data_IF_042237476670
#
_entry.id   IF_042237476670
#
_cell.length_a   1.000
_cell.length_b   1.000
_cell.length_c   1.000
_cell.angle_alpha   90.00
_cell.angle_beta   90.00
_cell.angle_gamma   90.00
#
_symmetry.space_group_name_H-M   'P 1'
#
loop_
_entity.id
_entity.type
_entity.pdbx_description
1 polymer ?
#
# COMPACT_ATOMS: atom_id res chain seq x y z
N UNK A 1 -4.50 6.05 23.73
CA UNK A 1 -4.92 6.10 22.88
C UNK A 1 -5.41 4.63 22.30
N UNK A 2 -6.36 4.27 21.80
CA UNK A 2 -6.35 2.51 21.22
C UNK A 2 -5.47 2.92 19.94
N UNK A 3 -5.20 1.62 19.77
CA UNK A 3 -4.22 1.51 18.38
C UNK A 3 -5.24 1.56 17.50
N UNK A 4 -4.88 2.28 16.41
CA UNK A 4 -5.83 1.57 14.74
C UNK A 4 -5.30 0.47 14.23
N UNK A 5 -6.11 -0.31 14.70
CA UNK A 5 -5.50 -1.69 13.91
C UNK A 5 -6.80 -2.49 13.60
N UNK A 6 -6.58 -3.18 12.25
CA UNK A 6 -8.04 -3.39 11.85
C UNK A 6 -7.28 -5.29 11.45
N UNK A 7 -8.20 -6.22 10.91
CA UNK A 7 -8.03 -7.64 10.61
C UNK A 7 -9.20 -8.23 10.02
N UNK A 8 -8.49 -8.55 8.40
CA UNK A 8 -9.53 -8.89 7.58
C UNK A 8 -8.99 -10.31 7.17
N UNK A 9 -10.82 -11.23 6.66
CA UNK A 9 -10.36 -11.89 6.14
C UNK A 9 -11.25 -12.14 5.15
N UNK A 10 -10.96 -12.51 3.73
CA UNK A 10 -11.10 -12.50 1.94
C UNK A 10 -11.05 -13.85 1.98
N UNK A 11 -12.05 -14.72 1.30
CA UNK A 11 -12.06 -15.27 0.70
C UNK A 11 -12.97 -15.93 -0.35
N UNK A 12 -12.34 -16.85 -1.68
CA UNK A 12 -13.33 -16.39 -2.75
C UNK A 12 -12.76 -17.64 -3.18
N UNK A 13 -13.45 -18.46 -4.29
CA UNK A 13 -12.86 -19.48 -5.00
C UNK A 13 -11.42 -20.10 -5.47
N UNK A 14 -10.73 -18.47 -5.59
CA UNK A 14 -9.28 -17.99 -6.04
C UNK A 14 -8.58 -17.81 -5.26
N UNK A 15 -8.64 -17.35 -4.14
CA UNK A 15 -7.84 -17.16 -3.19
C UNK A 15 -8.43 -16.92 -1.41
N UNK A 16 -7.42 -17.46 -0.49
CA UNK A 16 -7.71 -17.33 0.66
C UNK A 16 -6.62 -16.19 1.25
N UNK A 17 -7.49 -14.90 2.08
CA UNK A 17 -6.00 -13.99 1.97
C UNK A 17 -6.89 -13.29 3.65
N UNK A 18 -5.91 -13.70 4.36
CA UNK A 18 -5.86 -12.96 5.99
C UNK A 18 -5.01 -11.49 6.09
N UNK A 19 -5.51 -10.89 6.41
CA UNK A 19 -4.11 -9.53 6.95
C UNK A 19 -4.86 -8.53 8.41
N UNK A 20 -3.51 -8.42 9.07
CA UNK A 20 -3.92 -7.45 9.62
C UNK A 20 -2.50 -6.68 10.00
N UNK A 21 -3.31 -5.00 10.48
CA UNK A 21 -2.32 -4.29 10.05
C UNK A 21 -2.54 -3.69 11.28
N UNK A 22 -1.40 -2.57 11.39
CA UNK A 22 -1.55 -1.83 12.80
C UNK A 22 -1.02 -0.40 12.41
N UNK A 23 -1.15 0.40 12.22
CA UNK A 23 -1.15 1.67 11.72
C UNK A 23 0.22 2.76 12.45
N UNK A 24 -0.21 2.13 14.13
CA UNK A 24 0.23 3.13 14.76
C UNK A 24 1.62 2.05 15.11
N UNK A 25 2.47 0.85 15.09
CA UNK A 25 3.04 0.13 14.55
C UNK A 25 4.68 0.37 14.86
N UNK A 26 5.42 -0.58 14.62
CA UNK A 26 6.98 -0.09 14.52
C UNK A 26 7.81 -0.46 13.14
N UNK A 27 6.87 -1.02 12.10
CA UNK A 27 7.42 -1.64 11.34
C UNK A 27 7.66 -3.23 11.26
N UNK A 28 7.16 -4.07 11.95
CA UNK A 28 7.06 -5.46 12.35
C UNK A 28 5.95 -5.90 11.16
N UNK A 29 6.80 -7.36 10.60
CA UNK A 29 6.29 -8.06 9.71
C UNK A 29 6.21 -9.45 9.50
N UNK A 30 5.43 -9.89 9.20
CA UNK A 30 4.85 -11.36 8.91
C UNK A 30 3.95 -11.80 7.46
N UNK A 31 4.69 -12.22 6.88
CA UNK A 31 4.06 -12.30 5.22
C UNK A 31 4.74 -12.81 4.22
N UNK A 32 4.15 -13.64 3.53
CA UNK A 32 3.70 -14.76 2.93
C UNK A 32 1.93 -14.95 2.04
N UNK A 33 2.77 -14.61 0.69
CA UNK A 33 1.49 -15.01 -0.33
C UNK A 33 2.08 -15.64 -1.04
N UNK A 34 3.39 -16.50 -1.35
CA UNK A 34 3.26 -17.69 -2.45
C UNK A 34 3.90 -16.93 -3.53
N UNK A 35 4.45 -15.55 -3.78
CA UNK A 35 5.32 -14.93 -4.46
C UNK A 35 6.47 -14.22 -3.84
N UNK A 36 7.14 -14.61 -3.51
CA UNK A 36 8.46 -13.75 -2.65
C UNK A 36 9.05 -12.63 -3.41
N UNK A 37 8.83 -12.11 -4.15
CA UNK A 37 9.18 -10.68 -4.68
C UNK A 37 7.91 -9.87 -4.14
N UNK A 38 6.80 -10.38 -4.18
CA UNK A 38 5.36 -9.61 -3.64
C UNK A 38 5.87 -9.23 -2.10
N UNK A 39 6.12 -10.41 -1.66
CA UNK A 39 6.89 -10.86 0.25
C UNK A 39 7.27 -9.59 0.08
N UNK A 40 8.86 -9.56 -0.19
CA UNK A 40 9.28 -8.13 -0.10
C UNK A 40 9.15 -6.85 0.11
N UNK A 41 8.35 -6.71 -1.17
CA UNK A 41 7.88 -5.13 -1.13
C UNK A 41 6.51 -4.75 0.14
N UNK A 42 5.52 -5.60 0.46
CA UNK A 42 5.25 -5.65 1.67
C UNK A 42 5.92 -5.97 2.70
N UNK A 43 6.92 -6.02 3.48
CA UNK A 43 7.77 -5.67 4.08
C UNK A 43 8.09 -4.95 4.01
N UNK A 44 8.79 -4.07 2.70
CA UNK A 44 9.39 -3.01 2.65
C UNK A 44 8.24 -2.15 2.98
N UNK A 45 7.23 -2.08 3.03
CA UNK A 45 6.09 -1.56 3.05
C UNK A 45 5.67 -1.80 4.67
N UNK A 46 5.36 -2.11 5.27
CA UNK A 46 5.33 -2.57 6.69
C UNK A 46 6.63 -1.74 7.23
N UNK A 47 7.63 -2.12 6.85
CA UNK A 47 8.95 -1.22 7.67
C UNK A 47 9.50 0.15 7.17
N UNK A 48 9.42 0.62 6.06
CA UNK A 48 9.12 2.32 5.94
C UNK A 48 7.74 2.87 6.58
N UNK A 49 7.19 2.19 6.35
CA UNK A 49 5.74 2.71 6.56
C UNK A 49 5.64 3.09 8.25
N UNK A 50 6.74 1.83 9.29
CA UNK A 50 6.09 1.84 10.20
C UNK A 50 4.66 1.47 10.86
N UNK A 51 4.56 0.56 9.91
CA UNK A 51 3.34 -0.43 10.15
C UNK A 51 3.33 -1.78 10.66
N UNK A 52 2.63 -2.74 11.61
CA UNK A 52 2.69 -3.75 11.90
C UNK A 52 1.93 -3.96 10.95
N UNK A 53 2.76 -5.13 10.01
CA UNK A 53 1.77 -6.32 9.24
C UNK A 53 2.10 -7.77 9.47
N UNK A 54 1.25 -8.18 9.37
CA UNK A 54 0.75 -9.94 9.36
C UNK A 54 0.08 -10.58 8.35
N UNK A 55 0.10 -10.70 6.99
CA UNK A 55 -0.31 -11.29 6.13
C UNK A 55 -0.14 -12.35 5.47
N UNK A 56 -1.09 -13.36 5.19
CA UNK A 56 -1.10 -14.94 4.47
C UNK A 56 -1.53 -14.99 3.27
N UNK A 57 -1.31 -15.54 2.50
CA UNK A 57 -2.41 -15.27 1.15
C UNK A 57 -1.91 -16.86 0.42
N UNK A 58 -2.95 -17.39 0.04
CA UNK A 58 -3.19 -18.86 -0.82
C UNK A 58 -4.03 -18.38 -1.79
N UNK A 59 -3.54 -18.44 -3.45
CA UNK A 59 -4.08 -18.20 -4.35
C UNK A 59 -3.64 -18.87 -5.23
N UNK A 60 -4.71 -19.56 -6.63
CA UNK A 60 -4.81 -19.84 -7.59
C UNK A 60 -2.94 -20.05 -8.37
N UNK A 61 -2.00 -19.76 -7.95
CA UNK A 61 -0.67 -19.23 -8.50
C UNK A 61 -0.49 -20.52 -9.64
N UNK A 62 -1.03 -22.00 -10.02
CA UNK A 62 -0.82 -22.52 -10.65
C UNK A 62 -1.75 -22.17 -12.40
N UNK A 63 -2.72 -21.17 -12.03
CA UNK A 63 -3.33 -20.58 -13.06
C UNK A 63 -2.69 -19.08 -13.28
N UNK A 64 -2.55 -18.24 -12.62
CA UNK A 64 -1.73 -17.20 -12.88
C UNK A 64 -1.64 -16.42 -11.28
N UNK A 65 -0.95 -15.67 -11.38
CA UNK A 65 -0.73 -14.45 -10.23
C UNK A 65 -1.92 -13.30 -10.22
N UNK A 66 -2.01 -12.87 -10.64
CA UNK A 66 -2.90 -11.78 -11.07
C UNK A 66 -4.27 -11.64 -10.13
N UNK A 67 -4.84 -12.97 -9.22
CA UNK A 67 -5.90 -12.73 -8.78
C UNK A 67 -5.07 -12.42 -7.28
N UNK A 68 -4.04 -13.56 -7.19
CA UNK A 68 -3.43 -13.35 -5.63
C UNK A 68 -2.73 -11.48 -5.21
N UNK A 69 -2.43 -11.15 -6.06
CA UNK A 69 -1.37 -10.23 -6.22
C UNK A 69 -2.66 -8.64 -6.47
N UNK A 70 -3.78 -9.04 -7.28
CA UNK A 70 -4.77 -7.96 -7.05
C UNK A 70 -5.64 -8.20 -5.67
N UNK A 71 -5.89 -9.24 -5.28
CA UNK A 71 -6.56 -9.54 -3.74
C UNK A 71 -5.75 -9.30 -2.63
N UNK A 72 -4.53 -9.53 -3.12
CA UNK A 72 -3.68 -9.08 -1.65
C UNK A 72 -3.98 -7.26 -1.98
N UNK A 73 -3.84 -6.50 -2.78
CA UNK A 73 -4.24 -5.11 -2.82
C UNK A 73 -5.22 -4.64 -2.31
N UNK A 74 -6.71 -5.86 -2.67
CA UNK A 74 -7.61 -4.84 -1.95
C UNK A 74 -8.05 -5.28 -0.69
N UNK A 75 -7.21 -6.07 0.18
CA UNK A 75 -7.18 -7.09 1.52
C UNK A 75 -6.56 -5.90 2.44
N UNK A 76 -5.43 -5.42 1.89
CA UNK A 76 -4.43 -4.57 2.30
C UNK A 76 -5.13 -2.96 2.41
N UNK A 77 -5.26 -2.73 1.66
CA UNK A 77 -6.28 -1.15 1.00
C UNK A 77 -7.81 -1.57 2.03
N UNK A 78 -8.46 -2.45 2.28
CA UNK A 78 -9.48 -2.68 3.01
C UNK A 78 -9.01 -2.08 4.70
N UNK A 79 -8.10 -2.94 4.65
CA UNK A 79 -7.37 -3.30 6.10
C UNK A 79 -7.25 -1.39 6.40
N UNK A 80 -6.60 -1.02 5.95
CA UNK A 80 -6.06 0.60 5.91
C UNK A 80 -7.50 1.44 5.98
N UNK A 81 -8.53 1.56 5.47
CA UNK A 81 -9.50 1.93 5.72
C UNK A 81 -9.97 2.29 6.89
N UNK A 82 -10.23 0.39 7.65
CA UNK A 82 -10.64 0.22 8.55
C UNK A 82 -9.82 0.75 9.68
N UNK A 83 -8.72 0.38 9.97
CA UNK A 83 -7.60 0.62 11.06
C UNK A 83 -7.70 2.30 10.80
N UNK A 84 -8.28 3.38 9.76
CA UNK A 84 -7.98 4.66 9.47
C UNK A 84 -9.84 4.94 10.74
N UNK A 85 -10.24 4.51 10.99
CA UNK A 85 -11.87 4.59 11.09
C UNK A 85 -12.45 5.97 10.43
N UNK A 86 -12.54 6.84 11.69
CA UNK A 86 -13.18 8.29 10.86
C UNK A 86 -12.46 9.27 10.42
N UNK A 87 -11.41 9.27 10.26
CA UNK A 87 -9.89 9.52 9.70
C UNK A 87 -9.83 11.54 10.59
N UNK A 88 -10.63 11.48 12.14
CA UNK A 88 -10.37 12.64 12.60
C UNK A 88 -8.64 12.57 12.87
N UNK A 89 -8.59 14.02 12.59
CA UNK A 89 -6.89 14.42 13.07
C UNK A 89 -6.04 13.76 12.34
N UNK A 90 -6.10 13.20 11.22
CA UNK A 90 -5.31 12.80 10.69
C UNK A 90 -4.44 13.75 9.26
N UNK A 91 -3.73 13.67 9.37
CA UNK A 91 -2.85 14.72 7.92
C UNK A 91 -3.84 14.50 6.48
N UNK A 92 -3.92 13.60 6.41
CA UNK A 92 -5.25 13.20 5.52
C UNK A 92 -4.27 12.62 4.10
N UNK A 93 -3.49 14.01 3.66
CA UNK A 93 -2.59 13.54 2.07
C UNK A 93 -1.27 13.45 2.47
N UNK A 94 -0.35 13.14 2.00
CA UNK A 94 1.47 12.74 2.17
C UNK A 94 1.72 12.25 0.54
N UNK A 95 2.98 12.71 0.72
CA UNK A 95 3.96 12.53 -0.30
C UNK A 95 5.23 12.10 -0.05
N UNK A 96 6.02 11.91 -0.79
CA UNK A 96 7.51 11.49 -0.54
C UNK A 96 8.22 11.41 -1.73
N UNK A 97 9.25 11.55 -1.58
CA UNK A 97 10.58 11.47 -2.67
C UNK A 97 11.42 10.44 -2.21
N UNK A 98 11.85 9.52 -3.14
CA UNK A 98 12.88 8.03 -2.16
C UNK A 98 13.62 7.92 -3.62
N UNK A 99 14.95 8.62 -3.24
CA UNK A 99 16.33 8.04 -3.90
C UNK A 99 16.62 6.72 -3.66
N UNK A 100 17.02 5.68 -4.93
CA UNK A 100 17.65 4.34 -4.91
C UNK A 100 18.88 4.35 -5.87
N UNK A 101 19.67 4.61 -5.27
CA UNK A 101 21.02 5.14 -5.95
C UNK A 101 20.65 5.61 -7.25
N UNK A 102 20.76 4.77 -8.34
CA UNK A 102 20.57 6.12 -9.79
C UNK A 102 18.82 6.37 -10.09
N UNK A 103 17.78 6.02 -9.02
CA UNK A 103 16.61 6.13 -8.96
C UNK A 103 15.87 6.91 -8.34
N UNK A 104 14.68 7.41 -8.67
CA UNK A 104 13.82 8.41 -8.20
C UNK A 104 12.90 7.98 -8.12
N UNK A 105 11.95 8.10 -6.99
CA UNK A 105 10.46 7.38 -7.22
C UNK A 105 10.06 8.66 -6.34
N UNK A 106 8.57 8.92 -6.75
CA UNK A 106 7.75 9.75 -6.16
C UNK A 106 6.53 8.95 -5.65
N UNK A 107 5.80 9.15 -4.66
CA UNK A 107 4.92 8.75 -4.35
C UNK A 107 3.70 10.31 -3.47
N UNK A 108 2.46 10.18 -4.15
CA UNK A 108 1.22 11.12 -3.58
C UNK A 108 0.18 10.40 -3.16
N UNK A 109 -0.09 11.10 -2.22
CA UNK A 109 -1.72 10.49 -1.59
C UNK A 109 -2.45 11.46 -1.24
N UNK A 110 -4.16 11.13 -1.03
CA UNK A 110 -5.45 11.77 -0.23
C UNK A 110 -6.18 10.47 0.18
N UNK A 111 -6.38 10.59 1.44
CA UNK A 111 -7.22 9.74 2.04
C UNK A 111 -8.82 10.43 1.83
N UNK A 112 -9.17 10.92 0.58
CA UNK A 112 -10.16 11.56 0.47
C UNK A 112 -11.26 10.93 0.09
N UNK A 113 -11.89 9.41 0.42
CA UNK A 113 -12.66 8.66 -0.30
C UNK A 113 -13.51 8.51 -0.86
N UNK A 114 -12.39 8.70 -1.51
CA UNK A 114 -12.46 8.59 -3.56
C UNK A 114 -11.32 8.17 -4.10
N UNK A 115 -11.53 7.00 -5.17
CA UNK A 115 -11.00 6.16 -5.21
C UNK A 115 -10.35 6.91 -6.59
N UNK A 116 -8.94 6.79 -7.08
CA UNK A 116 -8.03 7.37 -8.01
C UNK A 116 -6.54 6.93 -8.50
N UNK A 117 -5.99 6.29 -9.19
CA UNK A 117 -4.93 5.66 -9.52
C UNK A 117 -4.11 6.30 -10.45
N UNK A 118 -3.14 6.97 -10.55
CA UNK A 118 -2.42 7.73 -11.22
C UNK A 118 -1.21 6.82 -11.09
N UNK A 119 -0.45 5.50 -12.22
CA UNK A 119 0.51 5.08 -11.86
C UNK A 119 1.86 5.68 -13.37
N UNK A 120 2.55 6.29 -13.35
CA UNK A 120 4.03 6.25 -14.31
C UNK A 120 5.04 5.80 -13.92
N UNK A 121 5.53 4.29 -13.94
CA UNK A 121 6.67 3.91 -13.71
C UNK A 121 7.04 2.70 -15.21
N UNK A 122 7.94 3.31 -15.79
CA UNK A 122 8.53 2.24 -17.04
C UNK A 122 9.45 1.10 -16.27
N UNK A 123 8.51 0.22 -16.41
CA UNK A 123 9.41 -1.28 -15.89
C UNK A 123 9.31 -2.08 -16.74
N UNK A 124 10.49 -2.39 -17.09
CA UNK A 124 11.40 -2.96 -18.65
C UNK A 124 11.40 -4.50 -18.80
N UNK A 125 11.34 -4.75 -17.01
CA UNK A 125 11.43 -6.13 -17.06
C UNK A 125 10.17 -6.90 -17.02
N UNK A 126 10.07 -7.66 -18.13
CA UNK A 126 8.51 -8.94 -17.65
C UNK A 126 8.66 -9.77 -15.93
N UNK A 127 9.50 -9.52 -15.28
CA UNK A 127 9.16 -10.39 -14.35
C UNK A 127 10.82 -9.31 -13.48
N UNK A 128 10.02 -9.51 -12.15
CA UNK A 128 10.87 -9.18 -10.87
C UNK A 128 10.84 -9.90 -9.76
N UNK A 129 12.00 -11.13 -9.96
CA UNK A 129 11.82 -12.37 -8.97
C UNK A 129 10.95 -12.79 -9.70
N UNK A 130 9.91 -13.45 -8.73
CA UNK A 130 9.16 -14.51 -9.67
C UNK A 130 7.49 -13.68 -9.81
N UNK A 131 7.96 -12.45 -9.49
CA UNK A 131 6.35 -11.54 -9.73
C UNK A 131 6.86 -11.06 -11.42
N UNK A 132 5.50 -11.34 -11.58
CA UNK A 132 5.23 -10.77 -13.18
C UNK A 132 4.79 -9.45 -13.19
N UNK A 133 5.90 -8.41 -13.56
CA UNK A 133 6.09 -6.96 -13.49
C UNK A 133 4.32 -6.10 -13.89
N UNK A 134 3.78 -6.84 -15.00
CA UNK A 134 2.49 -5.68 -15.29
C UNK A 134 1.80 -5.38 -13.93
N UNK A 135 1.51 -6.84 -13.12
CA UNK A 135 0.71 -6.85 -11.93
C UNK A 135 0.74 -5.62 -10.60
N UNK A 136 1.84 -5.43 -10.68
CA UNK A 136 2.40 -4.41 -10.18
C UNK A 136 1.03 -2.88 -9.88
N UNK A 137 0.49 -2.92 -11.10
CA UNK A 137 -0.67 -1.34 -11.09
C UNK A 137 -2.14 -2.28 -10.71
N UNK A 138 -2.24 -3.56 -11.06
CA UNK A 138 -3.26 -4.38 -10.41
C UNK A 138 -3.51 -4.23 -9.14
N UNK A 139 -2.04 -4.94 -8.66
CA UNK A 139 -1.85 -4.40 -6.97
C UNK A 139 -2.64 -3.10 -6.38
N UNK A 140 -1.95 -2.17 -7.33
CA UNK A 140 -1.73 -0.59 -6.70
C UNK A 140 -3.58 -0.28 -7.13
N UNK A 141 -4.14 -0.82 -8.16
CA UNK A 141 -5.55 -0.49 -8.39
C UNK A 141 -6.74 -1.04 -7.09
N UNK A 142 -6.33 -2.27 -6.99
CA UNK A 142 -7.08 -2.90 -5.49
C UNK A 142 -7.12 -2.35 -4.74
N UNK A 143 -5.68 -2.20 -3.90
CA UNK A 143 -5.29 -1.04 -2.95
C UNK A 143 -6.43 0.25 -2.82
N UNK A 144 -5.96 0.84 -3.56
CA UNK A 144 -7.01 2.13 -4.12
C UNK A 144 -8.32 2.31 -3.89
N UNK A 145 -8.85 1.29 -4.69
CA UNK A 145 -9.88 1.17 -4.57
C UNK A 145 -10.56 0.69 -3.23
N UNK A 146 -9.91 -0.10 -2.56
CA UNK A 146 -10.82 -0.57 -1.17
C UNK A 146 -10.61 0.16 -0.48
N UNK A 147 -9.03 1.35 -0.54
CA UNK A 147 -8.31 2.39 0.48
C UNK A 147 -9.76 3.48 0.65
N UNK A 148 -10.08 3.70 -0.43
CA UNK A 148 -10.89 4.35 -1.31
C UNK A 148 -9.76 5.72 -1.41
N UNK A 149 -8.83 5.70 -1.50
CA UNK A 149 -7.93 6.70 -1.76
C UNK A 149 -6.90 7.24 -3.00
N UNK A 150 -6.90 8.56 -2.83
CA UNK A 150 -6.43 9.24 -4.61
C UNK A 150 -5.19 9.24 -4.48
N UNK A 151 -4.05 8.15 -5.45
CA UNK A 151 -2.77 7.65 -5.33
C UNK A 151 -2.14 8.44 -6.25
N UNK A 152 -1.34 8.79 -6.57
CA UNK A 152 -0.17 8.94 -7.48
C UNK A 152 0.99 8.43 -7.16
N UNK A 153 1.78 7.69 -7.81
CA UNK A 153 2.79 6.95 -7.91
C UNK A 153 3.59 7.48 -9.29
N UNK A 154 4.69 7.73 -9.52
CA UNK A 154 5.93 7.79 -10.81
C UNK A 154 7.15 7.75 -10.06
N UNK A 155 8.41 6.94 -11.60
CA UNK A 155 9.39 6.94 -11.34
C UNK A 155 9.63 7.97 -12.30
N UNK A 156 10.74 8.77 -11.51
CA UNK A 156 10.79 10.43 -12.46
C UNK A 156 12.03 9.67 -12.68
N UNK A 157 12.81 8.84 -13.23
CA UNK A 157 14.12 7.91 -13.38
C UNK A 157 14.55 6.85 -12.62
N UNK A 158 15.66 6.34 -13.47
CA UNK A 158 16.27 4.43 -12.92
C UNK A 158 16.17 4.07 -13.89
N UNK A 159 17.21 3.10 -13.94
CA UNK A 159 17.73 2.07 -14.72
C UNK A 159 17.52 0.92 -14.71
N UNK A 160 17.49 0.62 -13.34
CA UNK A 160 16.84 -1.21 -12.69
C UNK A 160 15.37 -1.08 -12.33
N UNK A 161 14.59 -2.08 -13.30
CA UNK A 161 13.53 -2.31 -12.77
C UNK A 161 13.12 -2.62 -10.82
N UNK A 162 14.05 -3.11 -10.47
CA UNK A 162 14.04 -3.72 -9.18
C UNK A 162 14.12 -2.38 -8.15
N UNK A 163 15.36 -1.84 -8.16
CA UNK A 163 15.18 -0.37 -7.71
C UNK A 163 13.84 0.59 -7.61
N UNK A 164 13.65 0.59 -9.47
CA UNK A 164 12.01 1.39 -9.29
C UNK A 164 10.92 0.89 -8.66
N UNK A 165 10.51 -0.52 -8.97
CA UNK A 165 10.04 -1.03 -7.65
C UNK A 165 9.60 -0.92 -6.09
N UNK A 166 10.96 -1.32 -6.12
CA UNK A 166 11.40 -0.96 -4.56
C UNK A 166 11.43 0.48 -3.94
N UNK A 167 11.83 1.57 -4.75
CA UNK A 167 11.71 2.65 -4.38
C UNK A 167 10.27 3.07 -4.49
N UNK A 168 9.76 2.51 -5.17
CA UNK A 168 7.92 2.91 -5.01
C UNK A 168 7.14 2.61 -3.95
N UNK A 169 7.51 1.50 -3.78
CA UNK A 169 6.74 0.98 -2.28
C UNK A 169 7.26 1.01 -1.23
N UNK A 170 8.73 1.96 -1.14
CA UNK A 170 9.29 2.82 -0.11
C UNK A 170 8.66 4.35 0.24
N UNK A 171 8.33 4.71 -1.00
CA UNK A 171 8.14 6.30 -1.34
C UNK A 171 6.47 6.03 -0.98
N UNK A 172 5.38 5.13 -1.26
CA UNK A 172 3.95 5.14 -0.92
C UNK A 172 3.97 4.97 0.52
N UNK A 173 4.43 3.99 1.11
CA UNK A 173 4.70 3.47 2.49
C UNK A 173 5.17 4.44 3.52
N UNK A 174 5.85 5.89 3.00
CA UNK A 174 6.07 6.89 3.42
C UNK A 174 5.17 7.85 3.63
N UNK A 175 4.79 7.66 2.19
CA UNK A 175 3.62 9.16 2.25
C UNK A 175 2.56 8.51 2.98
N UNK A 176 2.20 7.51 2.69
CA UNK A 176 0.78 6.96 3.64
C UNK A 176 0.96 7.10 5.26
N UNK A 177 2.62 6.93 5.50
CA UNK A 177 3.13 6.93 6.73
C UNK A 177 1.99 8.73 7.13
N UNK A 178 2.48 9.11 6.45
CA UNK A 178 2.91 11.15 6.73
C UNK A 178 1.00 10.84 7.03
N UNK A 179 0.24 10.94 5.83
CA UNK A 179 -1.26 10.95 5.44
C UNK A 179 -2.12 10.61 6.66
N UNK A 180 -1.33 8.99 7.15
CA UNK A 180 -2.33 8.33 8.66
C UNK A 180 -1.62 9.07 9.36
N UNK A 181 -0.84 10.33 9.90
CA UNK A 181 0.15 10.38 10.91
C UNK A 181 -0.93 11.56 11.85
N UNK A 182 -1.29 11.55 13.13
CA UNK A 182 -2.13 12.65 13.83
C UNK A 182 -1.22 13.50 14.06
N UNK A 183 -2.34 15.08 13.15
CA UNK A 183 -1.58 16.31 13.80
C UNK A 183 -2.45 16.58 15.40
N UNK A 184 -1.58 16.93 16.38
CA UNK A 184 -2.02 17.38 17.53
C UNK A 184 -2.95 18.95 17.65
N UNK A 185 -2.61 19.56 16.42
CA UNK A 185 -3.19 20.55 16.35
C UNK A 185 -5.11 20.71 15.75
N UNK A 186 -4.98 19.36 15.12
CA UNK A 186 -6.34 18.93 14.03
C UNK A 186 -7.58 18.00 15.15
N UNK A 187 -6.35 16.96 16.26
CA UNK A 187 -7.24 16.35 17.26
C UNK A 187 -8.48 15.83 16.83
N UNK A 188 -9.42 16.24 16.84
CA UNK A 188 -10.95 15.86 16.68
C UNK A 188 -11.47 16.16 15.03
N UNK A 189 -11.00 17.28 14.82
CA UNK A 189 -11.32 17.64 13.16
C UNK A 189 -11.61 17.07 12.19
N UNK A 190 -12.39 16.97 11.41
CA UNK A 190 -12.17 16.15 10.27
C UNK A 190 -11.61 17.13 9.20
N UNK A 191 -10.17 16.57 8.44
CA UNK A 191 -9.42 17.18 7.75
C UNK A 191 -10.40 17.70 6.39
N UNK A 192 -11.32 18.15 6.24
CA UNK A 192 -12.42 18.38 5.01
C UNK A 192 -13.28 19.74 5.28
N UNK A 193 -13.03 20.31 4.70
CA UNK A 193 -14.06 21.52 4.36
C UNK A 193 -15.71 20.71 4.19
N UNK A 194 -15.61 20.11 3.16
CA UNK A 194 -17.29 19.07 3.20
C UNK A 194 -17.81 18.69 4.28
N UNK A 195 -17.22 18.19 5.41
CA UNK A 195 -17.42 17.31 6.61
C UNK A 195 -17.72 16.15 6.18
N UNK A 196 -16.87 15.98 5.47
CA UNK A 196 -17.36 13.97 4.90
C UNK A 196 -15.76 13.67 4.41
N UNK A 197 -15.30 12.35 4.30
CA UNK A 197 -14.36 11.86 3.36
C UNK A 197 -14.15 10.35 3.15
#
# INVERSE_FOLDING_TARGET
>A
MKARAASLHRKTAETDIRARINLDGRGQYDVSTGIRFLDHMLELFARHGGFDLSLRARGDLDVDQHHTVEDVGIVLGEAVLRALGNKRGINRAGYFLMPMDETLAVAALDLSGRPYLMMKAPIHALHLGDLQAELLEDFFHGFVTSARANVHLKVAYGRSSHHAVEALFKAFARALRYACSRDARLKSQLPSTKGLL
#
